data_IF_168892849874
#
_entry.id   IF_168892849874
#
_cell.length_a   1.000
_cell.length_b   1.000
_cell.length_c   1.000
_cell.angle_alpha   90.00
_cell.angle_beta   90.00
_cell.angle_gamma   90.00
#
_symmetry.space_group_name_H-M   'P 1'
#
loop_
_entity.id
_entity.type
_entity.pdbx_description
1 polymer ?
#
# COMPACT_ATOMS: atom_id res chain seq x y z
N UNK A 1 3.95 -22.04 30.66
CA UNK A 1 3.64 -20.38 30.35
C UNK A 1 4.33 -20.03 29.06
N UNK A 2 2.79 -19.71 28.36
CA UNK A 2 2.59 -19.54 26.85
C UNK A 2 3.47 -18.26 26.41
N UNK A 3 4.29 -18.42 25.37
CA UNK A 3 5.41 -17.13 25.23
C UNK A 3 5.50 -17.42 23.68
N UNK A 4 5.05 -17.99 22.91
CA UNK A 4 5.33 -18.07 21.72
C UNK A 4 4.49 -17.77 20.49
N UNK A 5 3.27 -17.07 20.77
CA UNK A 5 2.48 -16.82 19.79
C UNK A 5 2.22 -15.17 19.45
N UNK A 6 2.92 -14.64 19.86
CA UNK A 6 2.79 -13.03 19.82
C UNK A 6 4.09 -12.78 19.02
N UNK A 7 4.89 -13.29 19.09
CA UNK A 7 6.34 -13.46 17.93
C UNK A 7 5.96 -13.61 16.53
N UNK A 8 5.27 -14.43 16.20
CA UNK A 8 4.87 -14.97 15.20
C UNK A 8 4.51 -13.96 14.64
N UNK A 9 2.92 -13.25 15.25
CA UNK A 9 2.00 -12.43 15.07
C UNK A 9 2.65 -11.45 13.96
N UNK A 10 3.78 -10.62 15.29
CA UNK A 10 4.75 -9.44 14.50
C UNK A 10 5.59 -9.52 13.42
N UNK A 11 6.14 -10.88 12.90
CA UNK A 11 7.00 -11.51 11.75
C UNK A 11 5.75 -11.62 10.92
N UNK A 12 4.97 -12.06 10.75
CA UNK A 12 4.08 -12.17 9.50
C UNK A 12 3.87 -11.06 9.17
N UNK A 13 3.38 -9.72 9.81
CA UNK A 13 2.38 -8.36 9.79
C UNK A 13 4.35 -7.89 9.19
N UNK A 14 5.59 -8.09 9.89
CA UNK A 14 6.62 -7.50 8.86
C UNK A 14 6.99 -8.01 7.38
N UNK A 15 6.85 -9.14 7.31
CA UNK A 15 7.00 -9.64 6.16
C UNK A 15 6.00 -9.57 5.23
N UNK A 16 4.49 -9.50 5.33
CA UNK A 16 3.61 -8.53 4.47
C UNK A 16 3.83 -7.19 4.20
N UNK A 17 4.47 -6.61 5.15
CA UNK A 17 5.14 -5.12 4.58
C UNK A 17 6.25 -4.77 3.65
N UNK A 18 6.73 -6.41 4.12
CA UNK A 18 8.41 -6.58 3.03
C UNK A 18 8.07 -6.80 1.76
N UNK A 19 6.85 -7.42 1.50
CA UNK A 19 6.45 -7.97 0.17
C UNK A 19 5.87 -6.68 -0.50
N UNK A 20 6.62 -5.58 -0.55
CA UNK A 20 6.27 -4.64 -1.39
C UNK A 20 6.38 -5.23 -3.18
N UNK A 21 5.38 -6.16 -3.39
CA UNK A 21 4.81 -6.87 -5.01
C UNK A 21 4.88 -5.57 -5.65
N UNK A 22 5.16 -5.54 -7.00
CA UNK A 22 5.48 -4.79 -7.91
C UNK A 22 3.82 -4.41 -7.86
N UNK A 23 3.78 -3.20 -8.26
CA UNK A 23 2.29 -2.62 -8.22
C UNK A 23 1.82 -3.05 -9.15
N UNK A 24 0.76 -3.61 -9.31
CA UNK A 24 -0.01 -4.81 -10.95
C UNK A 24 -0.47 -3.71 -11.89
N UNK A 25 0.43 -4.06 -12.94
CA UNK A 25 -0.50 -3.15 -14.03
C UNK A 25 -1.40 -3.00 -14.26
N UNK A 26 -2.48 -3.93 -13.81
CA UNK A 26 -4.11 -3.65 -13.73
C UNK A 26 -4.50 -2.77 -12.93
N UNK A 27 -3.95 -2.50 -11.99
CA UNK A 27 -4.35 -1.71 -10.20
C UNK A 27 -3.30 -0.21 -11.11
N UNK A 28 -2.46 0.05 -11.89
CA UNK A 28 -2.06 1.15 -12.63
C UNK A 28 -3.45 1.92 -13.40
N UNK A 29 -3.36 0.85 -14.37
CA UNK A 29 -4.35 0.92 -15.71
C UNK A 29 -5.61 1.55 -14.83
N UNK A 30 -6.12 0.76 -13.87
CA UNK A 30 -7.34 1.27 -12.84
C UNK A 30 -6.95 2.72 -12.52
N UNK A 31 -5.74 2.81 -12.10
CA UNK A 31 -5.77 4.46 -11.59
C UNK A 31 -5.42 5.43 -12.05
N UNK A 32 -5.09 4.85 -13.56
CA UNK A 32 -5.05 6.07 -14.56
C UNK A 32 -6.55 6.42 -15.02
N UNK A 33 -7.37 5.26 -15.42
CA UNK A 33 -8.72 5.48 -15.72
C UNK A 33 -9.45 6.65 -14.71
N UNK A 34 -9.55 5.59 -13.22
CA UNK A 34 -9.99 6.72 -12.70
C UNK A 34 -9.73 8.10 -12.08
N UNK A 35 -8.25 8.19 -12.33
CA UNK A 35 -8.46 9.69 -12.14
C UNK A 35 -8.49 10.44 -13.43
N UNK A 36 -8.30 10.14 -14.19
CA UNK A 36 -8.45 10.75 -15.74
C UNK A 36 -10.01 11.56 -15.83
N UNK A 37 -10.45 10.14 -15.55
CA UNK A 37 -12.16 10.52 -15.28
C UNK A 37 -12.82 11.20 -14.33
N UNK A 38 -11.84 11.67 -12.98
CA UNK A 38 -12.42 12.54 -11.89
C UNK A 38 -11.95 14.15 -12.66
N UNK A 39 -10.87 13.66 -13.33
CA UNK A 39 -9.96 15.37 -13.35
C UNK A 39 -9.85 15.86 -14.93
N UNK A 40 -10.66 15.06 -15.78
CA UNK A 40 -10.50 15.88 -16.90
C UNK A 40 -9.13 15.29 -17.79
N UNK A 41 -8.00 14.82 -17.22
CA UNK A 41 -6.64 15.19 -17.52
C UNK A 41 -5.59 13.89 -17.68
N UNK A 42 -5.28 13.75 -18.63
CA UNK A 42 -4.34 12.84 -18.99
C UNK A 42 -3.60 12.27 -17.92
N UNK A 43 -3.32 10.64 -17.87
CA UNK A 43 -2.51 10.95 -16.56
C UNK A 43 -1.19 9.08 -17.14
N UNK A 44 -0.01 9.75 -16.94
CA UNK A 44 0.74 8.52 -17.22
C UNK A 44 0.50 7.77 -16.45
N UNK A 45 1.02 6.32 -16.94
CA UNK A 45 1.76 5.18 -15.89
C UNK A 45 2.43 5.16 -14.75
N UNK A 46 3.71 6.11 -14.63
CA UNK A 46 4.33 6.84 -13.75
C UNK A 46 3.62 7.24 -13.12
N UNK A 47 2.98 8.49 -12.76
CA UNK A 47 1.93 9.46 -12.08
C UNK A 47 0.93 7.98 -11.44
N UNK A 48 0.76 7.40 -12.27
CA UNK A 48 -0.31 6.74 -11.55
C UNK A 48 0.15 5.58 -10.51
N UNK A 49 1.17 4.66 -10.39
CA UNK A 49 2.75 4.59 -9.46
C UNK A 49 2.71 5.46 -7.89
N UNK A 50 3.25 6.77 -8.45
CA UNK A 50 3.28 7.76 -7.36
C UNK A 50 2.31 7.95 -6.60
N UNK A 51 1.11 7.85 -6.94
CA UNK A 51 -0.29 8.11 -6.73
C UNK A 51 -0.59 7.08 -5.44
N UNK A 52 -0.56 5.88 -6.08
CA UNK A 52 -0.78 4.54 -5.49
C UNK A 52 0.47 3.82 -4.39
N UNK A 53 2.10 4.21 -4.11
CA UNK A 53 2.66 4.52 -3.41
C UNK A 53 2.34 5.61 -2.80
N UNK A 54 1.98 6.74 -2.73
CA UNK A 54 1.44 7.70 -1.57
C UNK A 54 0.66 7.27 -0.67
N UNK A 55 -0.69 6.90 -1.65
CA UNK A 55 -1.71 6.65 -0.82
C UNK A 55 -1.74 5.60 -0.19
N UNK A 56 -0.84 4.20 -0.47
CA UNK A 56 -0.65 3.71 0.49
C UNK A 56 0.65 3.47 1.55
N UNK A 57 0.71 4.66 1.29
CA UNK A 57 2.23 4.87 1.80
C UNK A 57 1.67 5.37 3.26
N UNK A 58 0.43 6.62 2.92
CA UNK A 58 0.03 7.40 4.32
C UNK A 58 -0.79 6.45 4.94
N UNK A 59 -1.49 5.31 4.55
CA UNK A 59 -2.47 4.34 5.16
C UNK A 59 -1.15 3.35 6.08
N UNK A 60 0.04 3.05 5.14
CA UNK A 60 0.64 2.46 6.42
C UNK A 60 1.52 3.81 7.35
N UNK A 61 1.39 4.47 7.38
CA UNK A 61 1.92 5.17 8.60
C UNK A 61 0.72 5.14 9.56
N UNK A 62 -0.25 5.64 9.33
CA UNK A 62 -1.21 5.54 10.27
C UNK A 62 -1.79 4.03 10.77
N UNK A 63 -1.87 2.60 10.09
CA UNK A 63 -0.91 1.67 10.80
C UNK A 63 -0.35 1.64 12.00
N UNK A 64 0.81 1.89 11.35
CA UNK A 64 2.04 2.14 12.39
C UNK A 64 1.89 2.28 13.52
N UNK A 65 0.73 3.95 13.49
CA UNK A 65 0.55 4.34 14.09
C UNK A 65 -0.55 3.58 15.57
N UNK A 66 -1.26 3.22 15.06
CA UNK A 66 -2.18 2.30 15.60
C UNK A 66 -1.56 0.99 16.34
N UNK A 67 -0.56 0.43 15.85
CA UNK A 67 0.24 -0.58 16.94
C UNK A 67 0.96 0.13 17.97
N UNK A 68 1.35 1.17 17.80
CA UNK A 68 2.30 1.97 19.28
C UNK A 68 1.37 2.05 20.31
N UNK A 69 -0.04 2.21 20.51
CA UNK A 69 -0.86 2.28 21.41
C UNK A 69 -1.17 0.56 21.73
#
# INVERSE_FOLDING_TARGET
MKATRRDAGRQVETDLFSRTGAVDDALLERTVQLVEARTGRSLSKEDARQIVENVSGFFRILAEWQRID
#
